data_IF_075068676239
#
_entry.id   IF_075068676239
#
_cell.length_a   1.000
_cell.length_b   1.000
_cell.length_c   1.000
_cell.angle_alpha   90.00
_cell.angle_beta   90.00
_cell.angle_gamma   90.00
#
_symmetry.space_group_name_H-M   'P 1'
#
loop_
_entity.id
_entity.type
_entity.pdbx_description
1 polymer ?
#
# COMPACT_ATOMS: atom_id res chain seq x y z
N UNK A 1 -11.91 -7.55 -8.40
CA UNK A 1 -11.52 -6.88 -9.48
C UNK A 1 -10.33 -5.71 -9.37
N UNK A 2 -8.81 -6.38 -9.92
CA UNK A 2 -7.84 -5.64 -9.69
C UNK A 2 -6.62 -6.28 -9.79
N UNK A 3 -6.54 -5.72 -11.65
CA UNK A 3 -5.45 -5.75 -12.58
C UNK A 3 -6.01 -4.74 -13.38
N UNK A 4 -6.36 -3.76 -13.56
CA UNK A 4 -5.96 -2.92 -14.12
C UNK A 4 -4.68 -2.99 -14.80
N UNK A 5 -3.91 -3.00 -16.09
CA UNK A 5 -2.58 -3.30 -16.56
C UNK A 5 -1.62 -2.26 -16.73
N UNK A 6 -1.68 -1.42 -15.57
CA UNK A 6 -0.89 -0.20 -15.03
C UNK A 6 0.36 -0.35 -15.80
N UNK A 7 1.01 -1.59 -15.82
CA UNK A 7 2.55 -1.79 -16.41
C UNK A 7 3.05 -2.35 -17.61
N UNK A 8 3.73 -1.53 -19.09
CA UNK A 8 4.12 -1.97 -19.60
C UNK A 8 5.05 -3.68 -19.25
N UNK A 9 5.17 -4.65 -20.43
CA UNK A 9 5.74 -6.10 -19.99
C UNK A 9 7.19 -5.78 -19.38
N UNK A 10 8.02 -4.75 -19.70
CA UNK A 10 9.33 -4.74 -19.49
C UNK A 10 8.69 -4.53 -17.90
N UNK A 11 7.86 -2.90 -17.80
CA UNK A 11 7.58 -2.92 -16.12
C UNK A 11 7.24 -4.54 -15.03
N UNK A 12 6.50 -5.14 -15.46
CA UNK A 12 6.02 -6.34 -15.13
C UNK A 12 7.51 -7.37 -14.66
N UNK A 13 8.40 -7.30 -15.62
CA UNK A 13 9.60 -8.07 -15.45
C UNK A 13 9.81 -7.41 -13.90
N UNK A 14 10.22 -5.87 -14.31
CA UNK A 14 11.10 -5.21 -13.08
C UNK A 14 10.29 -5.53 -11.73
N UNK A 15 8.73 -5.67 -11.80
CA UNK A 15 8.15 -5.85 -10.59
C UNK A 15 8.24 -6.91 -10.12
N UNK A 16 8.59 -8.11 -10.32
CA UNK A 16 8.78 -9.31 -10.43
C UNK A 16 10.15 -9.38 -9.67
N UNK A 17 10.85 -8.61 -10.02
CA UNK A 17 12.01 -9.26 -9.74
C UNK A 17 12.66 -8.16 -8.60
N UNK A 18 11.82 -6.92 -8.08
CA UNK A 18 12.16 -5.83 -7.13
C UNK A 18 12.52 -6.82 -5.77
N UNK A 19 13.65 -6.60 -5.03
CA UNK A 19 13.39 -6.83 -3.82
C UNK A 19 13.39 -6.04 -2.55
N UNK A 20 13.03 -6.24 -1.49
CA UNK A 20 12.69 -5.27 -0.26
C UNK A 20 14.03 -4.18 -0.31
N UNK A 21 13.16 -2.70 -0.33
CA UNK A 21 13.65 -1.57 -0.94
C UNK A 21 13.83 -0.71 -2.26
N UNK A 22 13.37 -1.86 -3.55
CA UNK A 22 13.31 -1.25 -4.50
C UNK A 22 12.25 -0.97 -4.72
N UNK A 23 12.24 -0.14 -5.90
CA UNK A 23 10.64 0.41 -6.48
C UNK A 23 11.06 0.08 -8.44
N UNK A 24 9.98 -0.01 -8.62
CA UNK A 24 10.07 0.36 -10.27
C UNK A 24 9.86 1.36 -10.65
N UNK A 25 10.78 2.01 -11.82
CA UNK A 25 10.23 3.37 -12.63
C UNK A 25 8.85 4.02 -12.43
N UNK A 26 9.15 5.53 -12.22
CA UNK A 26 7.73 6.07 -11.93
C UNK A 26 6.96 5.39 -13.43
N UNK A 27 5.84 5.61 -13.38
CA UNK A 27 4.93 5.49 -14.50
C UNK A 27 3.60 6.94 -14.21
N UNK A 28 3.13 7.63 -15.24
CA UNK A 28 2.33 8.49 -14.84
C UNK A 28 0.82 7.67 -15.33
N UNK A 29 -0.21 7.53 -14.44
CA UNK A 29 -1.91 7.15 -14.66
C UNK A 29 -2.54 8.58 -14.85
N UNK A 30 -2.76 8.54 -16.04
CA UNK A 30 -3.77 10.24 -16.51
C UNK A 30 -4.95 9.71 -15.43
N UNK A 31 -5.88 10.45 -15.08
CA UNK A 31 -6.94 10.44 -14.50
C UNK A 31 -7.90 11.77 -15.38
N UNK A 32 -9.19 11.63 -15.13
CA UNK A 32 -9.86 12.24 -15.68
C UNK A 32 -9.58 13.65 -15.17
N UNK A 33 -9.59 13.95 -13.69
CA UNK A 33 -9.54 15.08 -12.61
C UNK A 33 -8.47 15.46 -11.89
N UNK A 34 -7.59 13.94 -12.02
CA UNK A 34 -6.70 13.68 -10.96
C UNK A 34 -5.52 13.04 -11.78
N UNK A 35 -4.22 13.06 -12.48
CA UNK A 35 -3.40 13.10 -12.96
C UNK A 35 -2.06 12.33 -11.71
N UNK A 36 -1.38 11.01 -11.34
CA UNK A 36 -0.87 10.73 -10.60
C UNK A 36 0.35 10.06 -11.42
N UNK A 37 1.44 10.19 -9.98
CA UNK A 37 2.75 9.80 -10.77
C UNK A 37 2.98 8.84 -9.40
N UNK A 38 2.96 7.32 -9.53
CA UNK A 38 2.77 5.99 -9.50
C UNK A 38 4.02 5.20 -9.57
N UNK A 39 4.32 4.19 -8.41
CA UNK A 39 5.65 3.32 -8.70
C UNK A 39 5.03 2.55 -7.57
N UNK A 40 5.68 0.97 -7.75
CA UNK A 40 5.60 -0.14 -6.93
C UNK A 40 6.78 -0.52 -5.91
N UNK A 41 6.90 -0.72 -5.20
CA UNK A 41 7.77 -0.75 -3.89
C UNK A 41 7.45 -1.70 -3.12
N UNK A 42 8.72 -3.00 -2.86
CA UNK A 42 8.59 -3.68 -2.10
C UNK A 42 9.44 -3.69 -0.62
N UNK A 43 8.09 -3.69 0.08
CA UNK A 43 8.40 -3.18 1.53
C UNK A 43 9.21 -4.74 2.31
N UNK A 44 8.92 -6.19 2.14
CA UNK A 44 9.34 -6.99 2.51
C UNK A 44 9.44 -8.30 1.53
N UNK A 45 9.56 -9.15 1.53
CA UNK A 45 10.07 -10.79 1.11
C UNK A 45 11.32 -10.54 0.77
N UNK A 46 11.31 -12.42 0.39
CA UNK A 46 12.64 -12.73 -0.50
C UNK A 46 12.12 -13.39 -1.89
N UNK A 47 12.84 -13.65 -2.44
CA UNK A 47 12.89 -14.83 -4.09
C UNK A 47 11.86 -15.50 -3.59
N UNK A 48 11.65 -15.96 -2.47
CA UNK A 48 11.11 -17.49 -1.80
C UNK A 48 9.82 -17.26 -1.88
N UNK A 49 9.19 -16.08 -1.90
CA UNK A 49 7.62 -15.54 -1.22
C UNK A 49 6.77 -15.41 -2.56
N UNK A 50 5.13 -15.59 -2.02
CA UNK A 50 4.75 -15.18 -3.48
C UNK A 50 5.14 -14.26 -4.84
N UNK A 51 4.55 -13.99 -5.70
CA UNK A 51 5.59 -12.44 -6.83
C UNK A 51 4.88 -11.79 -5.88
N UNK A 52 3.94 -11.23 -5.52
CA UNK A 52 3.44 -10.08 -5.07
C UNK A 52 3.08 -9.70 -3.48
N UNK A 53 3.77 -10.36 -2.61
CA UNK A 53 3.89 -10.22 -1.18
C UNK A 53 4.81 -9.24 -0.99
N UNK A 54 4.13 -8.34 0.16
CA UNK A 54 4.71 -6.96 0.38
C UNK A 54 5.34 -6.09 -0.43
N UNK A 55 4.70 -5.91 -1.86
CA UNK A 55 4.76 -4.75 -2.87
C UNK A 55 3.18 -4.00 -2.40
N UNK A 56 3.83 -2.71 -2.55
CA UNK A 56 2.56 -1.56 -2.15
C UNK A 56 2.48 -0.79 -4.04
N UNK A 57 1.56 -0.43 -4.03
CA UNK A 57 1.56 1.07 -4.86
C UNK A 57 1.64 2.06 -4.26
N UNK A 58 2.60 3.05 -4.18
CA UNK A 58 2.68 4.62 -4.04
C UNK A 58 2.46 5.52 -5.05
N UNK A 59 1.56 6.15 -4.81
CA UNK A 59 0.92 7.56 -5.61
C UNK A 59 1.28 8.65 -4.87
N UNK A 60 1.18 9.34 -5.50
CA UNK A 60 1.62 10.85 -5.70
C UNK A 60 0.59 11.66 -6.16
N UNK A 61 0.03 13.24 -6.17
CA UNK A 61 -0.37 14.20 -7.44
C UNK A 61 0.64 14.75 -8.36
N UNK A 62 0.74 14.32 -9.56
CA UNK A 62 1.13 15.02 -10.86
C UNK A 62 1.58 16.50 -10.65
N UNK A 63 0.94 17.07 -10.00
CA UNK A 63 1.10 18.87 -9.49
C UNK A 63 1.78 18.80 -8.85
N UNK A 64 1.95 17.83 -7.45
CA UNK A 64 2.42 17.83 -6.48
C UNK A 64 4.22 17.26 -7.22
N UNK A 65 4.48 16.35 -7.54
CA UNK A 65 5.75 16.14 -8.49
C UNK A 65 6.24 17.22 -9.04
N UNK A 66 5.46 17.85 -9.96
CA UNK A 66 5.99 18.86 -10.81
C UNK A 66 6.27 20.48 -9.83
N UNK A 67 5.72 20.43 -8.74
CA UNK A 67 6.06 21.03 -7.96
C UNK A 67 7.38 20.95 -7.29
N UNK A 68 7.89 19.83 -7.09
CA UNK A 68 9.20 19.74 -6.43
C UNK A 68 10.14 20.22 -6.91
N UNK A 69 11.28 20.88 -6.25
CA UNK A 69 12.66 21.10 -7.16
C UNK A 69 13.37 20.12 -7.23
N UNK A 70 13.39 18.68 -6.69
CA UNK A 70 13.91 17.55 -6.65
C UNK A 70 13.10 16.11 -6.54
N UNK A 71 12.06 16.47 -7.80
CA UNK A 71 11.32 14.97 -7.85
C UNK A 71 11.71 13.50 -7.06
N UNK A 72 12.83 13.25 -8.29
CA UNK A 72 13.25 11.62 -7.99
C UNK A 72 14.03 11.74 -6.78
N UNK A 73 14.40 12.73 -6.15
CA UNK A 73 15.24 12.42 -4.89
C UNK A 73 13.99 12.42 -3.58
N UNK A 74 12.90 13.11 -4.13
CA UNK A 74 11.75 13.02 -2.80
C UNK A 74 10.94 11.50 -2.91
N UNK A 75 11.22 11.09 -4.48
CA UNK A 75 11.04 9.86 -4.42
C UNK A 75 11.55 8.46 -3.44
N UNK A 76 12.27 8.72 -4.26
CA UNK A 76 13.85 7.98 -3.47
C UNK A 76 13.84 7.99 -1.86
N UNK A 77 13.26 9.19 -1.35
CA UNK A 77 13.73 9.44 0.11
C UNK A 77 12.26 9.00 0.70
N UNK A 78 11.39 8.88 0.49
CA UNK A 78 9.70 8.23 0.74
C UNK A 78 9.80 7.18 0.35
N UNK A 79 10.44 6.49 -0.41
CA UNK A 79 10.42 4.94 -0.52
C UNK A 79 11.31 4.50 0.29
N UNK A 80 12.33 5.06 0.63
CA UNK A 80 13.39 4.54 1.73
C UNK A 80 12.54 4.63 3.17
N UNK A 81 11.86 5.87 3.20
CA UNK A 81 11.10 6.18 4.77
C UNK A 81 9.85 4.95 5.01
N UNK A 82 9.19 4.13 3.74
CA UNK A 82 8.10 4.07 3.60
C UNK A 82 8.70 2.34 4.21
N UNK A 83 9.71 2.01 4.00
CA UNK A 83 10.45 0.62 4.15
C UNK A 83 10.97 0.96 5.81
N UNK A 84 11.37 1.61 6.22
CA UNK A 84 12.09 1.96 7.03
C UNK A 84 11.00 1.70 8.75
N UNK A 85 9.50 2.48 8.08
CA UNK A 85 8.46 2.20 9.01
C UNK A 85 7.45 1.01 8.69
N UNK A 86 7.88 0.25 7.49
CA UNK A 86 6.99 -0.68 7.42
C UNK A 86 6.23 -1.50 8.85
N UNK A 87 5.38 -2.65 9.14
CA UNK A 87 5.00 -2.92 9.43
C UNK A 87 6.07 -4.25 10.09
N UNK A 88 6.68 -4.82 11.06
CA UNK A 88 7.32 -5.78 11.29
C UNK A 88 6.55 -6.67 12.61
N UNK A 89 5.26 -6.59 12.86
CA UNK A 89 4.25 -7.23 13.68
C UNK A 89 4.65 -8.41 13.45
N UNK A 90 4.22 -9.42 14.13
CA UNK A 90 4.16 -11.10 13.83
C UNK A 90 2.91 -11.23 14.20
N UNK A 91 1.71 -12.18 13.38
CA UNK A 91 0.41 -12.13 13.50
C UNK A 91 -0.55 -11.38 13.15
N UNK A 92 -0.21 -10.22 12.60
CA UNK A 92 -1.18 -9.17 11.88
C UNK A 92 -1.15 -9.72 10.34
N UNK A 93 -2.81 -10.07 9.75
CA UNK A 93 -2.13 -11.23 8.63
C UNK A 93 -1.95 -10.13 7.48
N UNK A 94 -1.96 -8.70 7.43
CA UNK A 94 -0.99 -7.84 5.68
C UNK A 94 -0.14 -7.09 6.73
N UNK A 95 0.73 -7.53 7.77
CA UNK A 95 1.73 -6.66 8.00
C UNK A 95 2.63 -6.87 6.69
N UNK A 96 2.64 -7.59 5.74
CA UNK A 96 3.52 -7.80 5.19
C UNK A 96 3.68 -6.06 3.85
N UNK A 97 2.58 -5.58 3.92
CA UNK A 97 2.04 -4.61 2.75
C UNK A 97 1.60 -3.11 3.71
N UNK A 98 1.84 -3.77 5.33
CA UNK A 98 1.65 -2.04 6.09
C UNK A 98 2.25 -1.50 6.42
N UNK A 99 2.28 0.07 7.50
CA UNK A 99 3.17 0.58 7.79
C UNK A 99 2.53 0.68 9.19
N UNK A 100 3.48 0.64 10.01
CA UNK A 100 3.40 0.75 11.51
C UNK A 100 2.37 1.78 11.68
N UNK A 101 2.33 3.16 11.36
CA UNK A 101 1.54 4.33 11.66
C UNK A 101 0.59 3.85 11.41
N UNK A 102 -0.25 2.76 10.24
CA UNK A 102 -1.67 3.02 9.50
C UNK A 102 -1.74 1.67 10.63
N UNK A 103 -1.33 0.74 11.35
CA UNK A 103 -1.40 -0.66 12.34
C UNK A 103 -1.88 -0.11 13.52
N UNK A 104 -1.33 0.97 13.90
CA UNK A 104 -1.34 1.83 15.31
C UNK A 104 -2.65 2.87 14.74
N UNK A 105 -3.19 3.58 14.32
CA UNK A 105 -4.11 3.97 13.66
C UNK A 105 -5.49 3.45 13.58
N UNK A 106 -5.34 1.75 12.68
CA UNK A 106 -6.72 0.56 12.77
C UNK A 106 -6.57 0.63 14.85
N UNK A 107 -5.59 -0.05 14.94
CA UNK A 107 -5.67 -0.59 17.04
C UNK A 107 -6.58 0.37 17.85
N UNK A 108 -6.44 2.15 17.60
CA UNK A 108 -6.98 2.74 18.38
C UNK A 108 -8.30 3.38 17.93
N UNK A 109 -9.17 3.43 16.26
CA UNK A 109 -9.67 3.34 15.63
C UNK A 109 -10.80 1.59 16.15
N UNK A 110 -9.92 0.82 15.99
CA UNK A 110 -10.57 -0.45 16.74
C UNK A 110 -11.74 -0.26 18.09
N UNK A 111 -10.78 0.46 18.89
CA UNK A 111 -11.54 0.69 20.29
C UNK A 111 -12.79 1.68 20.27
N UNK A 112 -12.99 2.43 19.71
CA UNK A 112 -14.72 3.05 18.69
C UNK A 112 -15.47 2.27 18.30
N UNK A 113 -15.23 1.21 17.62
CA UNK A 113 -16.50 0.18 17.29
C UNK A 113 -17.40 -0.40 18.32
N UNK A 114 -18.34 -1.02 18.52
CA UNK A 114 -18.50 -2.09 18.79
C UNK A 114 -18.30 -3.52 18.54
N UNK A 115 -17.86 -4.33 18.98
CA UNK A 115 -17.39 -5.91 18.76
C UNK A 115 -18.61 -6.71 17.80
N UNK A 116 -18.61 -6.66 16.55
CA UNK A 116 -19.26 -7.52 15.70
C UNK A 116 -20.75 -8.39 16.60
N UNK A 117 -19.78 -9.11 17.45
CA UNK A 117 -20.76 -9.91 17.69
C UNK A 117 -21.94 -9.38 18.58
N UNK A 118 -21.69 -8.45 19.01
CA UNK A 118 -22.43 -7.17 20.31
C UNK A 118 -23.42 -6.52 18.85
N UNK A 119 -23.19 -6.52 17.79
CA UNK A 119 -23.76 -5.64 16.65
C UNK A 119 -24.87 -6.94 15.96
N UNK A 120 -24.11 -7.92 16.28
CA UNK A 120 -25.07 -9.08 15.32
C UNK A 120 -26.09 -10.05 16.23
N UNK A 121 -25.75 -9.68 17.48
CA UNK A 121 -26.62 -9.98 18.27
C UNK A 121 -28.19 -8.91 18.66
N UNK A 122 -27.47 -7.70 19.05
CA UNK A 122 -28.77 -6.48 18.89
C UNK A 122 -29.53 -6.96 17.34
N UNK A 123 -28.59 -6.87 16.18
CA UNK A 123 -29.64 -7.06 15.36
C UNK A 123 -30.42 -8.01 14.63
N UNK A 124 -30.52 -9.35 15.60
CA UNK A 124 -31.29 -10.43 15.83
C UNK A 124 -32.03 -10.31 16.47
N UNK A 125 -31.94 -9.77 17.64
CA UNK A 125 -32.88 -9.48 18.92
C UNK A 125 -34.21 -8.36 18.01
N UNK A 126 -33.98 -7.39 17.59
CA UNK A 126 -34.74 -6.68 16.57
C UNK A 126 -35.29 -6.85 15.23
N UNK A 127 -34.75 -7.81 14.72
CA UNK A 127 -35.52 -8.12 13.20
C UNK A 127 -36.16 -9.32 13.75
N UNK A 128 -36.00 -10.28 14.60
CA UNK A 128 -36.76 -11.62 14.79
C UNK A 128 -36.42 -12.58 14.09
N UNK A 129 -35.36 -12.56 13.40
CA UNK A 129 -34.12 -13.63 12.58
C UNK A 129 -33.52 -14.66 13.93
#
# INVERSE_FOLDING_TARGET
>A
RHREEYLHEAGWRTFYRLKPGERTPLFRLPGKDLAVMSWYLRLVGSEADLPDSGIIRVEITDAFFQSLPKPFHYVDALSAWLVEIRCRRQGYDRAAISLEPIVRAEDSLRVLFSPPGYLKTWFYRQTGL
#
